data_IF_179352258320
#
_entry.id   IF_179352258320
#
_cell.length_a   1.000
_cell.length_b   1.000
_cell.length_c   1.000
_cell.angle_alpha   90.00
_cell.angle_beta   90.00
_cell.angle_gamma   90.00
#
_symmetry.space_group_name_H-M   'P 1'
#
loop_
_entity.id
_entity.type
_entity.pdbx_description
1 polymer ?
#
# COMPACT_ATOMS: atom_id res chain seq x y z
N UNK A 1 6.14 -15.83 -13.46
CA UNK A 1 5.27 -16.64 -12.60
C UNK A 1 5.87 -16.61 -11.73
N UNK A 2 7.49 -17.57 -11.53
CA UNK A 2 8.53 -17.95 -10.14
C UNK A 2 8.97 -16.57 -10.04
N UNK A 3 9.01 -15.31 -10.52
CA UNK A 3 9.69 -14.03 -9.75
C UNK A 3 7.85 -13.59 -9.12
N UNK A 4 7.13 -13.32 -9.51
CA UNK A 4 6.26 -13.00 -8.73
C UNK A 4 5.20 -13.52 -7.64
N UNK A 5 5.76 -15.06 -7.37
CA UNK A 5 5.84 -15.96 -6.15
C UNK A 5 7.40 -15.72 -5.64
N UNK A 6 8.03 -15.37 -5.92
CA UNK A 6 9.42 -15.75 -4.81
C UNK A 6 10.25 -14.50 -5.88
N UNK A 7 9.72 -12.66 -5.46
CA UNK A 7 10.23 -11.49 -5.85
C UNK A 7 11.87 -11.52 -5.94
N UNK A 8 12.32 -12.14 -4.75
CA UNK A 8 14.05 -12.42 -4.62
C UNK A 8 13.74 -11.55 -2.96
N UNK A 9 14.99 -10.24 -3.25
CA UNK A 9 14.75 -9.45 -1.92
C UNK A 9 14.12 -8.23 -2.03
N UNK A 10 13.87 -7.50 -3.20
CA UNK A 10 12.50 -6.61 -3.71
C UNK A 10 11.25 -7.17 -3.56
N UNK A 11 9.90 -6.38 -3.65
CA UNK A 11 8.99 -6.90 -4.05
C UNK A 11 7.96 -7.52 -3.11
N UNK A 12 6.48 -7.49 -3.34
CA UNK A 12 5.51 -8.25 -2.85
C UNK A 12 5.34 -9.52 -3.20
N UNK A 13 5.56 -10.08 -2.62
CA UNK A 13 5.51 -12.05 -2.82
C UNK A 13 3.78 -11.87 -3.42
N UNK A 14 3.68 -12.87 -4.55
CA UNK A 14 2.02 -13.26 -5.02
C UNK A 14 2.06 -14.41 -4.26
N UNK A 15 0.44 -14.96 -4.07
CA UNK A 15 0.17 -16.29 -3.59
C UNK A 15 0.40 -17.69 -4.21
N UNK A 16 1.09 -18.75 -4.22
CA UNK A 16 1.73 -19.95 -4.75
C UNK A 16 0.61 -20.04 -5.95
N UNK A 17 -0.78 -19.91 -5.37
CA UNK A 17 -1.63 -20.18 -6.35
C UNK A 17 -2.35 -19.34 -7.27
N UNK A 18 -1.62 -18.31 -7.63
CA UNK A 18 -1.66 -17.30 -8.50
C UNK A 18 -1.55 -17.53 -9.89
N UNK A 19 -1.50 -18.41 -10.51
CA UNK A 19 -1.65 -18.94 -11.59
C UNK A 19 -3.12 -19.50 -12.62
N UNK A 20 -3.75 -19.92 -10.93
CA UNK A 20 -5.03 -20.28 -11.19
C UNK A 20 -6.50 -19.54 -10.82
N UNK A 21 -5.73 -18.10 -10.09
CA UNK A 21 -6.48 -17.59 -10.28
C UNK A 21 -7.15 -16.58 -11.66
N UNK A 22 -8.22 -16.12 -11.53
CA UNK A 22 -9.07 -15.28 -13.35
C UNK A 22 -7.91 -14.15 -13.18
N UNK A 23 -7.37 -13.74 -12.28
CA UNK A 23 -6.85 -12.27 -12.24
C UNK A 23 -5.55 -12.24 -12.93
N UNK A 24 -4.90 -13.82 -13.13
CA UNK A 24 -3.39 -14.13 -14.19
C UNK A 24 -4.12 -13.83 -15.30
N UNK A 25 -4.78 -14.97 -15.48
CA UNK A 25 -5.18 -15.22 -17.17
C UNK A 25 -5.97 -13.98 -17.70
N UNK A 26 -7.15 -13.59 -17.21
CA UNK A 26 -7.72 -11.99 -17.62
C UNK A 26 -7.52 -11.06 -16.88
N UNK A 27 -5.91 -11.11 -16.48
CA UNK A 27 -6.03 -9.18 -15.89
C UNK A 27 -7.11 -9.07 -14.70
N UNK A 28 -6.83 -7.77 -14.45
CA UNK A 28 -7.56 -7.05 -13.21
C UNK A 28 -8.55 -6.56 -14.57
N UNK A 29 -9.76 -6.46 -14.73
CA UNK A 29 -11.02 -6.14 -15.41
C UNK A 29 -11.55 -4.63 -14.50
N UNK A 30 -11.17 -3.54 -15.52
CA UNK A 30 -11.59 -2.05 -15.16
C UNK A 30 -12.78 -2.06 -14.71
N UNK A 31 -13.87 -2.72 -15.03
CA UNK A 31 -15.05 -2.09 -14.12
C UNK A 31 -14.96 -2.61 -12.66
N UNK A 32 -14.58 -3.84 -12.57
CA UNK A 32 -14.50 -4.60 -11.10
C UNK A 32 -13.66 -3.73 -10.17
N UNK A 33 -12.53 -3.12 -10.97
CA UNK A 33 -11.80 -2.33 -10.35
C UNK A 33 -12.44 -1.25 -9.58
N UNK A 34 -13.23 -0.26 -10.87
CA UNK A 34 -14.11 0.86 -10.79
C UNK A 34 -15.14 0.89 -9.44
N UNK A 35 -15.70 -0.63 -9.38
CA UNK A 35 -17.03 -0.41 -8.44
C UNK A 35 -16.23 -0.94 -7.33
N UNK A 36 -15.44 -1.82 -6.85
CA UNK A 36 -14.36 -1.95 -5.55
C UNK A 36 -14.54 -0.54 -5.05
N UNK A 37 -13.82 0.46 -5.65
CA UNK A 37 -13.17 1.82 -5.84
C UNK A 37 -14.63 2.54 -5.17
N UNK A 38 -15.39 2.38 -6.08
CA UNK A 38 -16.52 3.39 -5.54
C UNK A 38 -17.11 2.83 -4.15
N UNK A 39 -17.46 1.62 -4.30
CA UNK A 39 -17.84 0.93 -2.74
C UNK A 39 -17.51 1.55 -1.61
N UNK A 40 -15.64 1.60 -1.77
CA UNK A 40 -14.53 1.92 -0.61
C UNK A 40 -14.38 3.31 -0.71
N UNK A 41 -15.31 3.88 -1.51
CA UNK A 41 -15.28 5.43 -1.12
C UNK A 41 -16.29 6.02 -0.59
N UNK A 42 -17.76 5.02 -0.64
CA UNK A 42 -19.18 5.42 0.42
C UNK A 42 -18.58 4.71 1.49
N UNK A 43 -17.33 4.28 1.85
CA UNK A 43 -17.36 3.35 3.35
C UNK A 43 -16.25 4.11 3.89
N UNK A 44 -15.33 4.50 3.42
CA UNK A 44 -14.49 6.01 4.17
C UNK A 44 -15.37 7.41 4.14
N UNK A 45 -16.09 7.38 3.52
CA UNK A 45 -16.97 9.14 3.89
C UNK A 45 -18.05 8.74 5.48
N UNK A 46 -18.18 7.39 5.49
CA UNK A 46 -19.35 7.37 6.78
C UNK A 46 -18.77 7.19 7.61
N UNK A 47 -17.07 7.13 7.91
CA UNK A 47 -16.06 7.17 8.79
C UNK A 47 -16.01 8.57 9.72
N UNK A 48 -16.46 9.13 9.17
CA UNK A 48 -16.07 10.95 9.35
C UNK A 48 -16.61 11.71 10.13
N UNK A 49 -17.18 11.11 11.21
CA UNK A 49 -17.67 12.14 12.04
C UNK A 49 -17.13 13.20 12.99
N UNK A 50 -16.02 13.98 11.71
CA UNK A 50 -14.96 14.52 12.98
C UNK A 50 -14.18 15.57 11.80
N UNK A 51 -13.82 16.70 11.55
CA UNK A 51 -13.39 17.71 10.90
C UNK A 51 -13.10 17.77 9.53
N UNK A 52 -13.72 19.05 8.94
CA UNK A 52 -13.86 19.10 7.90
C UNK A 52 -12.36 20.15 7.09
N UNK A 53 -12.47 20.08 5.77
CA UNK A 53 -11.23 20.60 5.23
C UNK A 53 -9.71 19.40 4.45
N UNK A 54 -9.85 18.05 5.09
CA UNK A 54 -8.80 17.46 4.97
C UNK A 54 -9.23 16.57 3.42
N UNK A 55 -8.52 17.17 2.65
CA UNK A 55 -8.81 16.68 1.39
C UNK A 55 -9.05 15.23 1.12
N UNK A 56 -9.13 14.50 -0.41
CA UNK A 56 -8.98 13.12 -0.48
C UNK A 56 -8.12 12.56 0.04
N UNK A 57 -8.74 11.50 0.50
CA UNK A 57 -7.79 10.66 1.27
C UNK A 57 -7.29 9.97 0.30
N UNK A 58 -5.54 9.70 -0.07
CA UNK A 58 -4.61 9.49 -1.29
C UNK A 58 -4.25 8.11 -0.44
N UNK A 59 -3.56 7.82 0.59
CA UNK A 59 -2.95 7.09 1.48
C UNK A 59 -3.49 6.33 2.71
N UNK A 60 -3.99 5.93 3.48
CA UNK A 60 -3.81 5.08 4.09
C UNK A 60 -3.08 3.64 4.98
N UNK A 61 -2.22 4.13 5.63
CA UNK A 61 -1.24 3.30 6.81
C UNK A 61 -2.16 3.01 8.26
N UNK A 62 -2.30 1.62 8.15
CA UNK A 62 -3.07 0.95 9.07
C UNK A 62 -2.30 -0.04 9.93
N UNK A 63 -1.85 0.46 11.45
CA UNK A 63 -0.56 -0.31 12.15
C UNK A 63 0.10 -1.58 11.48
N UNK A 64 0.66 -0.40 10.82
CA UNK A 64 1.51 -1.08 9.98
C UNK A 64 2.91 -1.20 10.66
N UNK A 65 3.65 -2.36 10.51
CA UNK A 65 4.68 -3.21 11.07
C UNK A 65 5.77 -3.99 10.60
N UNK A 66 6.64 -3.87 10.68
CA UNK A 66 8.01 -4.29 9.87
C UNK A 66 9.19 -4.76 10.97
N UNK A 67 9.61 -6.17 10.57
CA UNK A 67 11.07 -6.56 10.93
C UNK A 67 11.47 -6.61 10.46
N UNK A 68 13.06 -7.01 10.60
CA UNK A 68 14.25 -7.88 9.99
C UNK A 68 15.11 -8.19 10.71
N UNK A 69 14.78 -9.66 11.00
CA UNK A 69 15.20 -10.92 11.70
C UNK A 69 14.61 -10.06 12.72
N UNK A 70 15.32 -10.17 13.12
CA UNK A 70 15.11 -9.74 15.43
C UNK A 70 15.24 -7.93 15.77
N UNK A 71 15.31 -7.23 14.20
CA UNK A 71 15.16 -6.03 14.57
C UNK A 71 13.91 -5.26 14.08
N UNK A 72 13.44 -4.75 14.88
CA UNK A 72 12.00 -3.68 14.83
C UNK A 72 12.24 -2.53 14.03
N UNK A 73 12.34 -2.47 12.91
CA UNK A 73 12.36 -1.13 12.11
C UNK A 73 10.80 0.24 12.34
N UNK A 74 9.86 -0.70 12.12
CA UNK A 74 8.33 -0.39 12.29
C UNK A 74 7.84 -0.60 13.08
N UNK A 75 7.12 -0.05 14.14
CA UNK A 75 6.29 -0.08 15.17
C UNK A 75 4.69 0.44 15.14
N UNK A 76 3.31 -0.42 14.41
CA UNK A 76 2.24 0.25 14.78
C UNK A 76 1.88 1.56 14.16
N UNK A 77 2.84 1.87 12.69
CA UNK A 77 2.25 3.14 12.33
C UNK A 77 1.06 3.11 11.42
N UNK A 78 0.71 4.16 11.98
CA UNK A 78 -0.79 4.55 11.64
C UNK A 78 -1.00 6.28 11.49
N UNK A 79 -0.97 6.18 9.50
CA UNK A 79 -0.73 7.43 8.87
C UNK A 79 -1.56 7.47 7.92
N UNK A 80 -2.55 8.85 7.72
CA UNK A 80 -3.01 9.03 6.75
C UNK A 80 -2.28 10.08 5.55
N UNK A 81 -2.37 10.00 4.34
CA UNK A 81 -2.42 11.22 3.50
C UNK A 81 -2.90 11.44 2.63
N UNK A 82 -3.51 12.66 2.42
CA UNK A 82 -4.47 13.59 2.21
C UNK A 82 -3.70 13.72 0.22
N UNK A 83 -4.77 13.92 -0.98
CA UNK A 83 -4.24 14.16 -2.43
C UNK A 83 -4.13 15.71 -2.55
N UNK A 84 -3.46 15.95 -3.36
CA UNK A 84 -3.34 17.30 -3.37
C UNK A 84 -1.99 18.36 -2.43
N UNK A 85 -1.54 17.54 -1.59
CA UNK A 85 -0.65 17.66 -0.23
C UNK A 85 0.70 17.31 0.33
N UNK A 86 1.30 18.29 0.33
CA UNK A 86 3.27 17.85 -0.10
C UNK A 86 3.33 17.17 1.68
N UNK A 87 3.63 15.85 1.76
CA UNK A 87 4.05 15.57 3.31
C UNK A 87 5.38 15.19 3.26
N UNK A 88 5.96 15.51 4.59
CA UNK A 88 7.72 15.38 4.38
C UNK A 88 7.79 14.39 5.72
N UNK A 89 8.59 12.95 5.49
CA UNK A 89 9.11 12.91 6.86
C UNK A 89 10.19 12.68 7.46
N UNK A 90 10.33 13.48 8.65
CA UNK A 90 11.56 13.96 9.56
C UNK A 90 11.56 12.89 10.61
N UNK A 91 13.00 12.80 10.63
CA UNK A 91 13.54 11.82 11.86
C UNK A 91 14.70 11.98 12.00
N UNK A 92 15.46 11.25 12.68
CA UNK A 92 16.78 10.74 12.95
C UNK A 92 17.26 9.56 11.96
N UNK A 93 18.58 9.45 11.64
CA UNK A 93 18.75 7.98 10.72
C UNK A 93 18.53 7.00 11.61
N UNK A 94 18.02 5.69 11.20
CA UNK A 94 17.51 5.00 11.79
C UNK A 94 16.06 4.45 11.99
N UNK A 95 15.28 5.89 12.18
CA UNK A 95 14.06 5.84 12.58
C UNK A 95 12.63 5.40 11.65
N UNK A 96 13.71 4.36 10.40
CA UNK A 96 12.49 4.04 9.59
C UNK A 96 11.89 4.85 8.61
N UNK A 97 12.72 5.85 8.20
CA UNK A 97 12.02 6.65 7.20
C UNK A 97 11.71 6.21 5.84
N UNK A 98 12.93 6.01 5.37
CA UNK A 98 13.53 4.85 3.75
C UNK A 98 12.77 3.39 3.95
N UNK A 99 12.59 2.51 4.98
CA UNK A 99 11.49 1.67 5.21
C UNK A 99 10.08 1.57 4.97
N UNK A 100 9.79 3.01 5.48
CA UNK A 100 8.13 3.49 5.08
C UNK A 100 7.96 3.35 3.98
N UNK A 101 9.12 4.53 3.36
CA UNK A 101 8.64 4.70 1.67
C UNK A 101 8.77 3.41 1.09
N UNK A 102 10.30 2.32 0.95
CA UNK A 102 10.35 0.62 0.64
C UNK A 102 8.77 0.14 0.78
N UNK A 103 8.28 0.52 2.01
CA UNK A 103 6.98 -0.38 2.21
C UNK A 103 5.98 0.42 1.37
N UNK A 104 5.17 1.40 1.40
CA UNK A 104 4.90 2.04 0.09
C UNK A 104 5.11 1.73 -1.21
N UNK A 105 5.47 2.25 -1.43
CA UNK A 105 6.69 1.56 -2.48
C UNK A 105 5.85 0.50 -3.11
N UNK A 106 5.71 -0.84 -2.42
CA UNK A 106 5.51 -1.97 -2.40
C UNK A 106 7.11 -2.94 -3.36
N UNK A 107 8.08 -2.17 -2.57
CA UNK A 107 9.85 -2.72 -2.70
C UNK A 107 9.94 -3.79 -1.19
N UNK A 108 9.48 -3.66 -0.42
CA UNK A 108 9.39 -4.23 0.34
C UNK A 108 7.85 -4.53 1.59
N UNK A 109 7.48 -5.75 1.80
CA UNK A 109 6.19 -6.29 2.34
C UNK A 109 6.44 -5.69 3.67
N UNK A 110 5.47 -4.97 4.01
CA UNK A 110 4.97 -5.13 5.77
C UNK A 110 4.88 -6.54 6.29
N UNK A 111 5.24 -6.53 7.75
CA UNK A 111 5.70 -7.80 8.39
C UNK A 111 3.60 -8.30 9.12
N UNK A 112 3.18 -6.86 9.54
CA UNK A 112 1.67 -6.95 9.51
C UNK A 112 1.32 -5.60 9.31
N UNK A 113 0.22 -5.10 9.30
CA UNK A 113 -0.55 -3.90 8.68
C UNK A 113 -1.51 -3.78 7.22
N UNK A 114 -2.02 -3.18 6.92
CA UNK A 114 -2.26 -3.10 6.01
C UNK A 114 -2.28 -1.41 5.43
N UNK A 115 -2.09 -1.46 3.94
CA UNK A 115 -1.68 0.28 3.18
C UNK A 115 -2.78 -0.09 2.26
N UNK A 116 -3.31 1.27 1.92
CA UNK A 116 -4.57 1.77 0.99
C UNK A 116 -4.00 2.50 -0.19
N UNK A 117 -3.70 2.45 -0.97
CA UNK A 117 -3.42 3.48 -1.84
C UNK A 117 -4.58 3.33 -3.25
N UNK A 118 -5.40 4.81 -2.51
CA UNK A 118 -6.57 5.10 -3.72
C UNK A 118 -7.89 4.57 -3.64
N UNK A 119 -7.80 3.71 -2.28
CA UNK A 119 -8.55 2.67 -1.88
C UNK A 119 -8.07 1.23 -2.33
N UNK A 120 -6.88 0.47 -2.78
CA UNK A 120 -6.71 -0.36 -3.15
C UNK A 120 -5.50 -1.13 -1.98
N UNK A 121 -5.21 -2.32 -1.78
CA UNK A 121 -5.39 -2.42 -0.82
C UNK A 121 -3.52 -2.52 -1.28
N UNK A 122 -2.16 -2.43 -1.04
CA UNK A 122 -0.88 -2.79 -1.76
C UNK A 122 -0.66 -4.21 -2.13
N UNK A 123 -0.84 -5.53 -0.80
CA UNK A 123 -0.34 -6.59 -1.03
C UNK A 123 -1.15 -6.99 -1.95
N UNK A 124 -2.36 -7.41 -1.85
CA UNK A 124 -3.73 -7.81 -2.93
C UNK A 124 -3.17 -7.55 -4.45
N UNK A 125 -3.28 -6.11 -4.48
CA UNK A 125 -3.41 -5.23 -5.88
C UNK A 125 -2.23 -4.48 -6.39
N UNK A 126 -1.15 -4.65 -6.08
CA UNK A 126 0.18 -4.02 -6.25
C UNK A 126 0.29 -3.51 -7.72
N UNK A 127 -0.07 -4.30 -8.74
CA UNK A 127 -0.01 -4.08 -10.14
C UNK A 127 -0.63 -2.97 -10.71
N UNK A 128 -1.93 -2.48 -9.75
CA UNK A 128 -2.58 -0.98 -9.61
C UNK A 128 -2.30 0.12 -8.93
N UNK A 129 -1.72 -0.29 -7.62
CA UNK A 129 -1.08 0.56 -7.04
C UNK A 129 0.07 1.19 -8.04
N UNK A 130 0.75 0.36 -8.89
CA UNK A 130 2.32 0.35 -8.79
C UNK A 130 1.87 1.76 -10.44
N UNK A 131 0.69 1.48 -11.12
CA UNK A 131 0.49 2.28 -12.13
C UNK A 131 -0.03 3.89 -11.66
N UNK A 132 -0.37 4.02 -10.40
CA UNK A 132 -0.84 4.99 -9.54
C UNK A 132 0.26 5.93 -8.56
N UNK A 133 1.31 4.90 -8.34
CA UNK A 133 2.38 5.47 -7.53
C UNK A 133 3.73 5.72 -7.94
N UNK A 134 4.23 6.77 -8.34
CA UNK A 134 5.59 6.99 -8.86
C UNK A 134 6.89 7.25 -7.80
N UNK A 135 7.81 6.17 -8.25
CA UNK A 135 8.68 6.23 -7.21
C UNK A 135 10.03 7.22 -7.78
N UNK A 136 10.97 8.35 -7.49
CA UNK A 136 11.94 8.70 -7.52
C UNK A 136 13.22 7.99 -6.77
N UNK A 137 14.08 7.43 -7.54
CA UNK A 137 15.06 6.59 -6.42
C UNK A 137 16.24 7.79 -5.82
N UNK A 138 17.04 8.35 -5.04
CA UNK A 138 17.79 8.95 -4.64
C UNK A 138 19.12 8.45 -5.61
#
# INVERSE_FOLDING_TARGET
YIENVFPGEYGIPQVWYYPFTKTYWFGYNAENIRQRTEQMKCVIDQNQNGENDIGELGISIENVSKYFGNKMALKNLSVKFYRNMITAFLGRNGAGKSTTWSILTGLIPPTSGTIYIDGYDILTDIKIVRKRLGFAPQ
#
